data_IF_727313252049
#
_entry.id   IF_727313252049
#
_cell.length_a   1.000
_cell.length_b   1.000
_cell.length_c   1.000
_cell.angle_alpha   90.00
_cell.angle_beta   90.00
_cell.angle_gamma   90.00
#
_symmetry.space_group_name_H-M   'P 1'
#
loop_
_entity.id
_entity.type
_entity.pdbx_description
1 polymer ?
#
# COMPACT_ATOMS: atom_id res chain seq x y z
N UNK A 1 21.24 18.33 1.20
CA UNK A 1 19.58 18.65 0.97
C UNK A 1 19.87 18.61 -0.77
N UNK A 2 18.72 17.14 -1.35
CA UNK A 2 18.78 17.31 -2.48
C UNK A 2 17.81 18.87 -2.80
N UNK A 3 18.27 19.38 -3.86
CA UNK A 3 17.51 20.02 -4.83
C UNK A 3 15.69 20.08 -4.82
N UNK A 4 14.89 20.87 -5.00
CA UNK A 4 13.41 20.39 -4.72
C UNK A 4 13.22 20.23 -6.25
N UNK A 5 14.05 20.37 -7.25
CA UNK A 5 14.15 20.07 -8.87
C UNK A 5 14.41 19.14 -8.90
N UNK A 6 15.37 18.31 -8.31
CA UNK A 6 15.97 17.30 -8.53
C UNK A 6 14.94 15.92 -7.79
N UNK A 7 14.18 16.43 -6.47
CA UNK A 7 13.57 15.52 -6.19
C UNK A 7 12.14 15.19 -7.20
N UNK A 8 11.77 16.36 -7.95
CA UNK A 8 10.39 16.19 -8.79
C UNK A 8 11.43 15.74 -9.98
N UNK A 9 12.69 15.61 -10.47
CA UNK A 9 12.84 14.92 -11.82
C UNK A 9 13.49 13.75 -11.53
N UNK A 10 13.33 13.18 -9.92
CA UNK A 10 13.82 11.92 -9.63
C UNK A 10 12.50 10.95 -9.31
N UNK A 11 11.40 11.82 -9.19
CA UNK A 11 9.89 11.19 -8.80
C UNK A 11 9.33 10.50 -9.67
N UNK A 12 8.45 9.68 -9.84
CA UNK A 12 7.24 8.70 -10.24
C UNK A 12 6.30 9.81 -10.43
N UNK A 13 5.93 10.64 -11.52
CA UNK A 13 4.95 11.21 -12.24
C UNK A 13 3.61 9.82 -12.31
N UNK A 14 2.60 10.13 -11.37
CA UNK A 14 1.39 9.06 -11.55
C UNK A 14 -0.12 10.15 -11.99
N UNK A 15 -0.02 11.25 -11.57
CA UNK A 15 -0.83 12.41 -12.19
C UNK A 15 -0.53 13.66 -12.41
N UNK A 16 -0.41 14.08 -13.81
CA UNK A 16 0.35 15.02 -14.64
C UNK A 16 0.29 16.53 -13.18
N UNK A 17 1.65 17.04 -13.28
CA UNK A 17 1.69 18.21 -12.12
C UNK A 17 0.83 18.32 -11.09
N UNK A 18 0.66 16.87 -10.44
CA UNK A 18 -0.11 16.51 -9.16
C UNK A 18 0.26 15.52 -8.40
N UNK A 19 0.47 14.15 -8.83
CA UNK A 19 0.78 13.55 -7.48
C UNK A 19 1.94 12.62 -8.12
N UNK A 20 2.94 12.46 -7.51
CA UNK A 20 4.15 11.84 -7.38
C UNK A 20 4.24 11.00 -6.35
N UNK A 21 5.62 9.88 -7.11
CA UNK A 21 6.10 8.92 -5.92
C UNK A 21 7.75 9.14 -5.70
N UNK A 22 8.03 9.52 -4.78
CA UNK A 22 9.79 9.57 -4.37
C UNK A 22 10.20 8.33 -2.96
N UNK A 23 11.63 8.53 -3.85
CA UNK A 23 12.24 7.71 -2.54
C UNK A 23 13.33 8.55 -1.91
N UNK A 24 13.62 8.69 -0.41
CA UNK A 24 13.86 9.78 -0.24
C UNK A 24 14.70 9.74 0.88
N UNK A 25 15.96 10.13 1.21
CA UNK A 25 16.66 9.90 2.33
C UNK A 25 16.41 10.21 3.68
N UNK A 26 16.03 11.40 3.78
CA UNK A 26 15.46 12.16 4.80
C UNK A 26 13.88 12.64 4.66
N UNK A 27 13.44 13.50 6.05
CA UNK A 27 12.34 13.64 5.78
C UNK A 27 12.17 15.24 4.78
N UNK A 28 11.63 15.62 4.15
CA UNK A 28 11.30 16.45 3.21
C UNK A 28 10.64 17.79 4.03
N UNK A 29 11.15 18.93 3.95
CA UNK A 29 10.30 19.77 4.31
C UNK A 29 9.18 20.38 3.27
N UNK A 30 7.85 20.65 3.40
CA UNK A 30 6.69 20.80 2.62
C UNK A 30 7.22 22.39 2.19
N UNK A 31 6.84 22.94 0.84
CA UNK A 31 7.18 24.13 0.48
C UNK A 31 5.58 25.00 -0.34
N UNK A 32 6.16 26.18 -0.76
CA UNK A 32 4.90 26.97 -0.91
C UNK A 32 4.25 26.13 -2.31
N UNK A 33 4.65 25.34 -3.07
CA UNK A 33 4.56 24.82 -4.44
C UNK A 33 3.94 23.03 -4.14
N UNK A 34 4.72 22.59 -3.15
CA UNK A 34 4.80 20.84 -2.83
C UNK A 34 4.53 20.94 -1.65
N UNK A 35 3.62 19.71 -1.45
CA UNK A 35 3.37 19.45 -0.20
C UNK A 35 3.80 17.94 -0.34
N UNK A 36 4.59 17.20 0.82
CA UNK A 36 5.02 15.83 1.00
C UNK A 36 4.35 15.12 2.07
N UNK A 37 4.09 13.59 1.59
CA UNK A 37 3.43 12.65 2.91
C UNK A 37 4.44 11.62 2.76
N UNK A 38 4.40 11.02 3.97
CA UNK A 38 4.80 9.28 4.01
C UNK A 38 3.54 8.38 4.83
N UNK A 39 3.97 7.39 4.40
CA UNK A 39 2.65 6.60 5.52
C UNK A 39 3.85 5.26 6.15
N UNK A 40 5.41 5.33 6.02
CA UNK A 40 6.27 4.05 6.34
C UNK A 40 6.07 3.79 8.12
N UNK A 41 5.96 4.92 8.91
CA UNK A 41 5.20 4.50 10.27
C UNK A 41 3.79 4.39 10.88
N UNK A 42 2.90 4.73 9.68
CA UNK A 42 1.91 4.78 9.86
C UNK A 42 1.01 3.81 9.46
N UNK A 43 1.31 3.04 8.58
CA UNK A 43 0.71 1.56 7.66
C UNK A 43 1.54 1.08 7.94
N UNK A 44 1.94 -0.16 8.88
CA UNK A 44 2.92 -0.87 9.41
C UNK A 44 2.71 -2.53 8.86
N UNK A 45 3.19 -3.03 8.46
CA UNK A 45 2.36 -4.75 8.31
C UNK A 45 3.38 -5.26 9.34
N UNK A 46 2.69 -5.89 10.24
CA UNK A 46 2.95 -7.14 11.07
C UNK A 46 3.17 -7.95 10.64
N UNK A 47 4.41 -8.41 10.70
CA UNK A 47 4.48 -9.91 10.45
C UNK A 47 4.66 -11.26 11.11
N UNK A 48 4.68 -12.17 10.29
CA UNK A 48 4.85 -13.34 11.16
C UNK A 48 6.02 -13.81 11.68
N UNK A 49 7.03 -13.75 10.29
CA UNK A 49 8.47 -14.16 10.24
C UNK A 49 9.24 -13.17 9.80
N UNK A 50 9.59 -13.27 8.35
CA UNK A 50 10.58 -12.62 7.32
C UNK A 50 9.47 -11.45 6.44
N UNK A 51 8.41 -12.30 6.39
CA UNK A 51 7.62 -11.17 5.52
C UNK A 51 7.45 -10.18 6.34
N UNK A 52 6.89 -9.28 5.11
CA UNK A 52 6.81 -7.60 5.35
C UNK A 52 6.16 -6.90 4.42
N UNK A 53 4.75 -8.08 3.73
CA UNK A 53 3.93 -7.06 2.86
C UNK A 53 3.57 -8.15 1.89
N UNK A 54 2.44 -7.62 0.68
CA UNK A 54 2.15 -6.18 0.76
C UNK A 54 1.32 -5.95 1.94
N UNK A 55 0.69 -4.59 1.89
CA UNK A 55 0.04 -4.16 2.72
C UNK A 55 -1.83 -4.60 2.77
N UNK A 56 -2.17 -4.61 3.69
CA UNK A 56 -3.52 -5.60 3.29
C UNK A 56 -4.56 -4.37 3.35
N UNK A 57 -5.77 -4.63 3.00
CA UNK A 57 -7.27 -4.53 2.46
C UNK A 57 -7.36 -3.41 3.79
N UNK A 58 -7.15 -3.16 4.46
CA UNK A 58 -7.71 -1.75 5.64
C UNK A 58 -6.82 -0.96 5.55
N UNK A 59 -5.47 -0.84 5.35
CA UNK A 59 -4.27 -0.13 5.15
C UNK A 59 -4.24 0.47 3.78
N UNK A 60 -4.96 -0.60 2.23
CA UNK A 60 -4.91 0.31 1.69
C UNK A 60 -6.08 1.06 1.21
N UNK A 61 -7.39 0.56 2.14
CA UNK A 61 -8.35 2.11 1.83
C UNK A 61 -7.79 2.97 2.94
N UNK A 62 -7.48 3.02 3.92
CA UNK A 62 -6.60 4.06 4.87
C UNK A 62 -5.78 4.87 3.95
N UNK A 63 -5.00 3.92 3.00
CA UNK A 63 -4.13 5.06 2.31
C UNK A 63 -5.02 5.35 1.33
N UNK A 64 -5.86 5.22 0.33
CA UNK A 64 -6.93 5.38 -0.50
C UNK A 64 -7.32 7.26 -0.36
N UNK A 65 -8.61 6.94 1.02
CA UNK A 65 -8.94 7.76 2.28
C UNK A 65 -8.12 9.27 2.22
N UNK A 66 -6.60 9.00 3.17
CA UNK A 66 -5.50 9.80 2.61
C UNK A 66 -5.67 10.56 1.84
N UNK A 67 -5.06 9.70 0.61
CA UNK A 67 -4.62 10.51 -0.53
C UNK A 67 -5.36 11.23 -1.37
N UNK A 68 -7.00 10.88 -1.13
CA UNK A 68 -8.35 11.45 -1.59
C UNK A 68 -8.57 12.60 -0.87
N UNK A 69 -8.30 12.67 0.29
CA UNK A 69 -8.67 13.97 1.29
C UNK A 69 -7.24 15.16 0.86
N UNK A 70 -5.86 14.57 0.85
CA UNK A 70 -4.85 15.73 0.45
C UNK A 70 -5.23 16.01 -1.17
N UNK A 71 -6.12 15.44 -2.49
CA UNK A 71 -6.16 15.71 -3.21
C UNK A 71 -7.06 16.78 -3.50
N UNK A 72 -8.36 16.49 -2.30
CA UNK A 72 -9.11 17.68 -2.63
C UNK A 72 -9.12 18.57 -1.68
N UNK A 73 -8.52 18.53 -0.84
CA UNK A 73 -8.13 19.76 -0.05
C UNK A 73 -7.46 21.04 -0.76
N UNK A 74 -8.71 22.10 0.01
CA UNK A 74 -8.47 23.17 -0.94
C UNK A 74 -6.92 23.99 -0.10
N UNK A 75 -6.35 23.69 0.89
CA UNK A 75 -5.30 24.18 1.79
C UNK A 75 -4.08 23.75 0.21
N UNK A 76 -4.46 22.86 -0.44
CA UNK A 76 -3.81 22.12 -1.42
C UNK A 76 -3.80 21.64 -2.78
N UNK A 77 -4.88 22.48 -3.05
CA UNK A 77 -5.18 22.64 -3.94
C UNK A 77 -3.96 22.72 -5.23
N UNK A 78 -3.08 23.91 -5.09
CA UNK A 78 -2.36 24.32 -6.09
C UNK A 78 -0.87 24.11 -5.42
N UNK A 79 -0.72 22.96 -4.94
CA UNK A 79 0.95 22.44 -4.57
C UNK A 79 0.84 21.16 -5.39
N UNK A 80 1.56 20.48 -5.66
CA UNK A 80 2.26 18.63 -5.98
C UNK A 80 2.13 18.62 -4.92
N UNK A 81 1.31 17.19 -4.51
CA UNK A 81 1.47 16.17 -3.09
C UNK A 81 2.48 15.34 -4.24
N UNK A 82 3.63 14.69 -3.02
CA UNK A 82 4.25 13.85 -3.39
C UNK A 82 4.26 12.46 -1.71
N UNK A 83 4.06 11.37 -2.26
CA UNK A 83 4.24 10.78 -1.45
C UNK A 83 5.41 10.32 -1.43
N UNK A 84 6.08 10.03 -0.47
CA UNK A 84 7.56 9.71 -0.20
C UNK A 84 7.47 8.67 0.36
N UNK A 85 8.85 7.89 0.21
CA UNK A 85 9.06 6.65 1.30
C UNK A 85 10.93 6.43 1.80
N UNK A 86 11.18 5.93 2.43
CA UNK A 86 12.15 6.10 2.73
C UNK A 86 13.15 4.94 1.88
N UNK A 87 15.03 4.74 2.10
CA UNK A 87 15.44 3.27 1.25
C UNK A 87 15.18 2.09 1.57
N UNK A 88 14.55 2.27 2.78
CA UNK A 88 14.18 0.80 3.53
C UNK A 88 13.99 0.08 2.34
N UNK A 89 14.31 -1.03 1.94
CA UNK A 89 13.94 -1.63 0.83
C UNK A 89 11.99 -2.38 0.65
N UNK A 90 11.66 -3.17 2.06
CA UNK A 90 10.59 -3.22 2.31
C UNK A 90 9.41 -2.47 2.12
N UNK A 91 9.74 -0.88 3.09
CA UNK A 91 8.79 0.17 2.82
C UNK A 91 9.01 1.20 1.45
N UNK A 92 9.80 0.72 0.75
CA UNK A 92 9.80 1.32 -0.69
C UNK A 92 8.90 0.21 -1.62
N UNK A 93 8.90 -1.20 -1.23
CA UNK A 93 7.67 -2.02 -1.80
C UNK A 93 6.84 -1.93 -1.44
N UNK A 94 6.33 -1.77 -0.32
CA UNK A 94 4.87 -0.99 0.59
C UNK A 94 4.34 -0.42 -0.40
N UNK A 95 4.99 1.25 -0.20
CA UNK A 95 4.67 2.50 -0.29
C UNK A 95 4.52 2.28 -2.10
N UNK A 96 5.33 1.90 -2.59
CA UNK A 96 4.84 1.43 -4.04
C UNK A 96 3.65 0.54 -4.48
N UNK A 97 3.44 -0.23 -3.85
CA UNK A 97 1.92 -0.83 -4.22
C UNK A 97 1.10 0.20 -3.44
N UNK A 98 1.17 0.41 -2.72
CA UNK A 98 -0.02 1.05 -2.12
C UNK A 98 -0.51 2.93 -3.38
N UNK A 99 0.62 3.04 -4.04
CA UNK A 99 0.33 4.22 -5.06
C UNK A 99 -0.15 3.97 -6.22
N UNK A 100 0.71 2.43 -6.59
CA UNK A 100 -0.07 2.30 -7.87
C UNK A 100 -1.47 1.17 -7.54
N UNK A 101 -1.82 0.77 -6.51
CA UNK A 101 -3.08 0.22 -6.18
C UNK A 101 -4.08 0.92 -6.74
N UNK A 102 -3.73 2.22 -5.79
CA UNK A 102 -4.33 3.84 -5.93
C UNK A 102 -4.57 4.28 -6.97
N UNK A 103 -3.67 3.92 -8.65
CA UNK A 103 -3.63 4.36 -9.58
C UNK A 103 -4.40 3.03 -10.65
N UNK A 104 -4.26 2.36 -9.77
CA UNK A 104 -5.50 1.30 -10.70
C UNK A 104 -7.03 1.62 -10.26
N UNK A 105 -7.10 1.99 -8.93
CA UNK A 105 -8.58 1.98 -8.25
C UNK A 105 -9.21 3.32 -8.39
N UNK A 106 -8.59 4.48 -8.44
CA UNK A 106 -9.28 5.78 -8.72
C UNK A 106 -8.76 6.23 -9.48
N UNK A 107 -7.49 6.23 -10.44
CA UNK A 107 -6.89 7.16 -11.72
C UNK A 107 -7.10 5.90 -13.04
N UNK A 108 -8.25 4.76 -12.33
CA UNK A 108 -8.51 3.72 -13.76
C UNK A 108 -6.87 3.11 -14.68
N UNK A 109 -5.47 2.73 -14.04
CA UNK A 109 -4.69 2.40 -15.05
C UNK A 109 -4.91 1.39 -14.70
N UNK A 110 -4.34 0.52 -15.72
CA UNK A 110 -4.09 -0.82 -15.91
C UNK A 110 -2.48 -1.56 -15.13
N UNK A 111 -2.47 -2.59 -14.42
CA UNK A 111 -1.71 -2.80 -13.34
C UNK A 111 0.10 -2.32 -14.12
N UNK A 112 -0.05 -2.28 -15.80
CA UNK A 112 1.22 -2.03 -16.38
C UNK A 112 1.53 -0.53 -16.21
N UNK A 113 0.09 -0.06 -16.89
CA UNK A 113 0.48 1.64 -16.76
C UNK A 113 0.44 2.01 -15.28
N UNK A 114 -0.06 1.63 -14.02
CA UNK A 114 0.13 1.95 -12.72
C UNK A 114 2.00 1.61 -12.18
N UNK A 115 2.74 0.37 -12.66
CA UNK A 115 3.92 -0.02 -12.13
C UNK A 115 4.98 0.80 -13.11
N UNK A 116 4.63 1.06 -14.50
CA UNK A 116 5.71 1.81 -15.28
C UNK A 116 6.56 2.91 -14.87
N UNK A 117 5.48 4.12 -13.96
CA UNK A 117 6.38 5.05 -13.63
C UNK A 117 7.45 5.06 -12.88
N UNK A 118 7.27 3.60 -11.98
CA UNK A 118 8.28 3.52 -11.02
C UNK A 118 9.53 2.72 -11.29
N UNK A 119 9.55 2.15 -12.51
CA UNK A 119 10.78 1.69 -13.07
C UNK A 119 11.16 2.34 -14.40
N UNK A 120 10.67 3.06 -14.81
CA UNK A 120 10.81 3.56 -16.19
C UNK A 120 12.18 5.16 -15.67
N UNK A 121 12.90 5.02 -14.90
CA UNK A 121 14.05 5.49 -14.30
C UNK A 121 14.76 4.63 -13.86
N UNK A 122 15.78 5.24 -13.07
CA UNK A 122 17.54 4.48 -12.33
C UNK A 122 17.04 4.32 -11.04
N UNK A 123 15.55 4.17 -10.68
CA UNK A 123 15.20 3.45 -9.40
C UNK A 123 15.86 2.22 -9.05
N UNK A 124 16.46 2.13 -8.12
CA UNK A 124 16.51 0.17 -7.54
C UNK A 124 15.71 0.01 -7.69
N UNK A 125 15.28 -2.20 -8.01
CA UNK A 125 14.55 -2.57 -8.07
C UNK A 125 13.58 -2.68 -6.90
N UNK A 126 12.55 -2.97 -6.68
CA UNK A 126 11.89 -3.46 -5.59
C UNK A 126 11.49 -5.16 -5.12
N UNK A 127 12.02 -5.08 -3.78
CA UNK A 127 12.08 -6.14 -2.97
C UNK A 127 11.03 -7.24 -3.35
N UNK A 128 11.04 -8.35 -4.28
CA UNK A 128 9.64 -9.03 -4.27
C UNK A 128 9.11 -9.56 -2.74
N UNK A 129 8.06 -9.76 -2.32
CA UNK A 129 7.52 -10.07 -1.48
C UNK A 129 7.55 -11.35 -1.28
N UNK A 130 7.85 -11.88 -0.14
CA UNK A 130 7.79 -12.92 0.51
C UNK A 130 6.78 -13.89 1.25
N UNK A 131 6.72 -15.03 1.84
CA UNK A 131 6.16 -15.49 2.48
C UNK A 131 6.19 -15.97 4.03
N UNK A 132 5.56 -15.85 4.73
CA UNK A 132 5.39 -16.33 5.97
C UNK A 132 5.86 -17.37 6.87
N UNK A 133 6.07 -18.78 5.59
CA UNK A 133 7.13 -19.59 6.74
C UNK A 133 8.18 -19.37 6.84
N UNK A 134 8.96 -20.48 7.92
CA UNK A 134 10.55 -20.57 8.72
C UNK A 134 11.22 -21.02 7.57
N UNK A 135 12.62 -20.36 7.30
CA UNK A 135 13.85 -20.39 6.77
C UNK A 135 13.66 -20.01 4.85
N UNK A 136 14.38 -20.22 4.36
CA UNK A 136 14.87 -19.56 3.17
C UNK A 136 13.16 -19.54 1.87
N UNK A 137 12.95 -18.52 1.55
CA UNK A 137 12.05 -17.86 0.47
C UNK A 137 12.29 -18.91 -0.71
N UNK A 138 11.25 -20.00 -1.15
CA UNK A 138 11.43 -20.60 -2.25
C UNK A 138 10.50 -19.76 -3.84
N UNK A 139 9.55 -19.12 -3.25
CA UNK A 139 8.29 -17.84 -4.34
C UNK A 139 8.44 -16.91 -3.59
N UNK A 140 8.59 -15.89 -4.80
CA UNK A 140 8.00 -14.29 -4.68
C UNK A 140 7.33 -14.00 -5.64
N UNK A 141 6.46 -13.03 -5.50
CA UNK A 141 5.79 -12.37 -5.63
C UNK A 141 5.92 -10.90 -5.92
N UNK A 142 6.20 -10.52 -7.05
CA UNK A 142 6.32 -9.35 -8.07
C UNK A 142 5.80 -8.25 -7.42
N UNK A 143 6.03 -6.65 -7.58
CA UNK A 143 4.71 -5.88 -7.27
C UNK A 143 3.76 -6.02 -8.12
N UNK A 144 4.39 -6.48 -9.60
CA UNK A 144 3.45 -6.65 -10.77
C UNK A 144 2.07 -7.94 -10.77
N UNK A 145 2.98 -8.66 -9.87
CA UNK A 145 1.87 -10.13 -9.88
C UNK A 145 0.79 -9.56 -8.34
N UNK A 146 0.84 -8.55 -7.79
CA UNK A 146 -0.06 -8.04 -6.71
C UNK A 146 -0.57 -7.05 -7.49
N UNK A 147 -0.36 -6.58 -8.08
CA UNK A 147 -1.65 -5.58 -9.16
C UNK A 147 -1.98 -6.13 -10.14
N UNK A 148 -1.72 -7.27 -10.74
CA UNK A 148 -2.79 -7.87 -11.50
C UNK A 148 -3.81 -8.81 -10.49
N UNK A 149 -3.06 -9.51 -9.49
CA UNK A 149 -4.35 -9.97 -8.41
C UNK A 149 -5.59 -8.79 -7.82
N UNK A 150 -5.00 -7.75 -7.53
CA UNK A 150 -6.26 -6.49 -7.65
C UNK A 150 -6.92 -6.02 -8.55
N UNK A 151 -6.23 -6.04 -9.58
CA UNK A 151 -6.62 -5.95 -10.91
C UNK A 151 -8.31 -6.78 -11.44
N UNK A 152 -7.85 -7.90 -11.46
CA UNK A 152 -8.46 -9.02 -10.93
C UNK A 152 -9.76 -9.10 -10.07
N UNK A 153 -9.46 -9.19 -8.83
CA UNK A 153 -10.67 -8.87 -7.59
C UNK A 153 -11.29 -8.22 -7.97
N UNK A 154 -11.24 -6.86 -8.63
CA UNK A 154 -11.98 -5.59 -8.83
C UNK A 154 -12.65 -5.65 -10.05
N UNK A 155 -12.21 -6.30 -10.56
CA UNK A 155 -13.25 -6.77 -12.03
C UNK A 155 -14.13 -8.19 -11.96
N UNK A 156 -13.85 -8.84 -10.41
CA UNK A 156 -14.87 -10.08 -10.11
C UNK A 156 -15.34 -9.69 -9.01
N UNK A 157 -15.30 -8.58 -8.75
CA UNK A 157 -16.44 -7.98 -7.63
C UNK A 157 -15.62 -8.50 -6.00
N UNK A 158 -14.60 -8.76 -6.04
CA UNK A 158 -14.16 -9.33 -4.76
C UNK A 158 -13.90 -8.31 -3.43
N UNK A 159 -13.86 -7.02 -4.30
CA UNK A 159 -13.45 -6.21 -3.40
C UNK A 159 -14.29 -4.66 -3.96
N UNK A 160 -14.83 -4.07 -3.00
CA UNK A 160 -15.62 -2.66 -3.46
C UNK A 160 -15.15 -1.51 -2.05
N UNK A 161 -14.45 -0.47 -2.68
CA UNK A 161 -14.49 0.81 -1.95
C UNK A 161 -15.68 1.44 -1.68
N UNK A 162 -16.57 1.17 -2.39
CA UNK A 162 -17.47 2.31 -1.88
C UNK A 162 -18.13 1.62 -0.57
N UNK A 163 -18.61 0.32 -0.62
CA UNK A 163 -18.81 -0.26 0.29
C UNK A 163 -18.03 -1.54 1.45
N UNK A 164 -17.01 -0.73 1.59
CA UNK A 164 -15.79 -1.93 2.00
C UNK A 164 -15.84 -1.52 3.69
N UNK A 165 -16.45 -1.70 4.80
CA UNK A 165 -16.10 -1.73 6.04
C UNK A 165 -14.75 -2.15 6.46
N UNK A 166 -14.14 -0.70 6.48
CA UNK A 166 -12.79 -1.03 7.17
C UNK A 166 -12.84 -1.16 8.64
N UNK A 167 -14.11 -0.82 9.58
CA UNK A 167 -14.45 -1.03 10.95
C UNK A 167 -14.09 -2.44 10.64
N UNK A 168 -15.84 -3.00 10.43
CA UNK A 168 -15.92 -4.26 10.24
C UNK A 168 -14.26 -5.61 10.12
N UNK A 169 -13.58 -5.33 9.20
CA UNK A 169 -12.21 -5.83 8.48
C UNK A 169 -11.63 -5.74 9.96
N UNK A 170 -11.42 -4.73 10.44
CA UNK A 170 -10.15 -4.11 11.65
C UNK A 170 -10.21 -4.63 12.68
N UNK A 171 -12.17 -4.77 13.06
CA UNK A 171 -12.29 -5.82 14.44
C UNK A 171 -12.24 -7.24 14.14
N UNK A 172 -12.43 -7.64 12.99
CA UNK A 172 -12.35 -9.28 13.27
C UNK A 172 -11.51 -10.10 12.79
N UNK A 173 -10.20 -9.04 12.23
CA UNK A 173 -8.68 -9.73 11.80
C UNK A 173 -7.81 -9.56 12.68
N UNK A 174 -8.62 -9.60 14.34
CA UNK A 174 -7.82 -9.74 15.37
C UNK A 174 -8.28 -11.06 16.27
N UNK A 175 -7.04 -11.40 16.84
CA UNK A 175 -7.14 -12.93 17.35
C UNK A 175 -8.43 -13.04 18.41
N UNK A 176 -8.22 -11.66 19.42
CA UNK A 176 -9.52 -11.90 20.51
C UNK A 176 -11.42 -12.09 19.60
N UNK A 177 -11.43 -11.73 18.21
CA UNK A 177 -12.41 -11.38 17.60
C UNK A 177 -12.57 -12.55 16.90
N UNK A 178 -11.76 -13.39 16.53
CA UNK A 178 -11.88 -14.52 15.51
C UNK A 178 -10.68 -13.94 14.58
N UNK A 179 -9.71 -13.54 14.46
CA UNK A 179 -8.87 -13.59 13.25
C UNK A 179 -9.33 -14.24 12.08
N UNK A 180 -10.30 -13.64 11.29
CA UNK A 180 -10.80 -14.27 10.63
C UNK A 180 -10.60 -12.96 9.13
N UNK A 181 -11.27 -13.20 8.06
CA UNK A 181 -11.20 -12.34 6.99
C UNK A 181 -11.55 -12.39 5.33
N UNK A 182 -12.52 -11.86 4.91
CA UNK A 182 -13.41 -11.98 3.72
C UNK A 182 -12.04 -12.47 2.59
N UNK A 183 -11.90 -13.03 1.79
CA UNK A 183 -11.40 -13.93 0.53
C UNK A 183 -11.97 -13.41 -0.51
N UNK A 184 -13.40 -13.60 -0.47
CA UNK A 184 -14.72 -13.19 -1.35
C UNK A 184 -15.97 -13.01 -0.72
N UNK A 185 -16.14 -11.87 -0.57
CA UNK A 185 -17.38 -11.29 0.08
C UNK A 185 -18.59 -12.50 -0.01
N UNK A 186 -19.20 -12.83 0.90
CA UNK A 186 -20.33 -13.85 0.77
C UNK A 186 -20.21 -15.28 0.18
N UNK A 187 -18.56 -15.88 0.37
CA UNK A 187 -18.51 -16.86 -0.02
C UNK A 187 -17.21 -18.13 0.30
N UNK A 188 -16.18 -17.01 0.56
CA UNK A 188 -15.86 -17.27 1.00
C UNK A 188 -14.38 -16.51 2.68
N UNK A 189 -14.78 -17.52 3.62
CA UNK A 189 -14.42 -16.74 4.78
C UNK A 189 -12.63 -17.77 5.41
N UNK A 190 -11.65 -16.68 5.28
CA UNK A 190 -10.75 -17.59 6.67
C UNK A 190 -10.70 -17.25 7.53
N UNK A 191 -10.34 -18.10 8.42
CA UNK A 191 -9.89 -18.17 9.80
C UNK A 191 -9.61 -19.09 10.23
N UNK A 192 -8.49 -17.87 11.52
CA UNK A 192 -8.36 -19.32 12.74
C UNK A 192 -9.25 -20.59 13.59
N UNK A 193 -8.23 -21.94 13.01
CA UNK A 193 -9.36 -23.17 13.66
C UNK A 193 -9.59 -23.04 15.09
N UNK A 194 -11.01 -22.88 15.28
CA UNK A 194 -11.08 -22.73 16.94
C UNK A 194 -10.99 -23.99 17.96
N UNK A 195 -10.53 -23.37 19.24
CA UNK A 195 -10.32 -23.99 20.22
C UNK A 195 -11.55 -24.34 21.23
N UNK A 196 -12.01 -25.95 21.58
CA UNK A 196 -12.80 -26.01 22.32
C UNK A 196 -13.10 -25.31 23.85
N UNK A 197 -12.16 -24.59 24.34
CA UNK A 197 -11.87 -23.39 25.01
C UNK A 197 -11.06 -22.61 25.19
N UNK A 198 -12.01 -21.48 25.56
CA UNK A 198 -11.49 -20.52 25.75
C UNK A 198 -10.06 -20.49 26.65
N UNK A 199 -8.83 -20.14 25.59
CA UNK A 199 -7.50 -19.64 26.70
C UNK A 199 -7.04 -18.71 26.42
N UNK A 200 -7.04 -17.74 27.55
CA UNK A 200 -6.26 -16.62 27.36
C UNK A 200 -4.62 -17.10 28.15
N UNK A 201 -3.70 -17.25 26.87
CA UNK A 201 -3.04 -17.58 27.13
C UNK A 201 -2.27 -16.29 26.71
N UNK A 202 -1.53 -15.33 27.82
CA UNK A 202 -0.69 -14.74 27.43
C UNK A 202 0.35 -14.88 27.00
N UNK A 203 0.01 -14.75 25.33
CA UNK A 203 1.20 -14.99 24.51
C UNK A 203 3.12 -14.79 24.88
#
# INVERSE_FOLDING_TARGET
>A
MADENDIIGSASEFLKDRLYFATLRTKPRSTAHTHYFCVDDELVYENFYADFGPLNLAQLYRYCCKLNKKLKSFSLAKKRIIHYTSFDARKRANAAFLISAYAIIYLKKTPEEAYRPLVAGSNPPFLPFRDASFGACTYNLTLLDCLHGLSKALANGFFNFETFDVDEYEHYEKVENGDFNWIVPNKFLAFCGPHPKTKIENG
#
